data_IF_157818518266
#
_entry.id   IF_157818518266
#
_cell.length_a   1.000
_cell.length_b   1.000
_cell.length_c   1.000
_cell.angle_alpha   90.00
_cell.angle_beta   90.00
_cell.angle_gamma   90.00
#
_symmetry.space_group_name_H-M   'P 1'
#
loop_
_entity.id
_entity.type
_entity.pdbx_description
1 polymer ?
#
# COMPACT_ATOMS: atom_id res chain seq x y z
N UNK A 1 4.74 -4.25 7.41
CA UNK A 1 4.80 -3.56 6.12
C UNK A 1 3.48 -2.85 6.15
N UNK A 2 3.47 -2.42 7.09
CA UNK A 2 2.62 -0.72 6.71
C UNK A 2 3.23 0.24 6.09
N UNK A 3 2.05 1.47 5.52
CA UNK A 3 2.86 2.62 4.96
C UNK A 3 3.16 3.48 6.01
N UNK A 4 3.03 3.72 7.58
CA UNK A 4 3.39 4.33 8.15
C UNK A 4 4.94 3.78 8.95
N UNK A 5 5.19 2.17 8.84
CA UNK A 5 6.37 2.17 9.39
C UNK A 5 7.20 2.09 8.10
N UNK A 6 6.99 1.33 6.84
CA UNK A 6 7.64 2.39 5.56
C UNK A 6 7.92 3.62 5.37
N UNK A 7 7.77 4.07 5.77
CA UNK A 7 7.64 5.63 6.15
C UNK A 7 8.65 6.12 6.92
N UNK A 8 8.51 5.35 8.03
CA UNK A 8 9.40 5.64 9.57
C UNK A 8 10.59 4.77 8.96
N UNK A 9 10.75 4.08 8.45
CA UNK A 9 11.68 3.14 8.49
C UNK A 9 13.05 3.52 7.16
N UNK A 10 12.18 3.92 6.17
CA UNK A 10 13.24 4.01 4.74
C UNK A 10 13.28 5.41 4.31
N UNK A 11 12.08 6.31 5.18
CA UNK A 11 12.37 7.46 4.76
C UNK A 11 12.59 8.76 6.34
N UNK A 12 12.38 8.04 7.31
CA UNK A 12 12.23 8.73 8.88
C UNK A 12 11.01 9.81 8.72
N UNK A 13 10.18 9.51 7.98
CA UNK A 13 8.53 10.04 8.04
C UNK A 13 7.81 9.39 9.09
N UNK A 14 7.45 10.00 10.25
CA UNK A 14 6.40 10.04 10.67
C UNK A 14 4.74 10.16 10.21
N UNK A 15 3.77 9.40 9.95
CA UNK A 15 2.61 9.30 9.30
C UNK A 15 1.64 9.13 10.55
N UNK A 16 0.60 10.49 10.39
CA UNK A 16 -0.35 10.21 11.34
C UNK A 16 -1.53 9.45 10.80
N UNK A 17 -1.79 8.57 11.46
CA UNK A 17 -3.25 7.35 11.28
C UNK A 17 -4.57 8.14 12.19
N UNK A 18 -4.82 9.34 12.60
CA UNK A 18 -5.67 9.24 13.71
C UNK A 18 -7.17 8.82 12.56
N UNK A 19 -7.84 9.50 11.40
CA UNK A 19 -8.34 9.52 10.26
C UNK A 19 -8.50 8.18 9.24
N UNK A 20 -7.64 7.54 9.84
CA UNK A 20 -7.99 5.76 9.06
C UNK A 20 -9.41 5.43 9.27
N UNK A 21 -9.91 5.52 10.64
CA UNK A 21 -11.24 4.96 10.66
C UNK A 21 -12.54 6.30 11.07
N UNK A 22 -12.33 7.07 9.85
CA UNK A 22 -13.35 8.34 10.61
C UNK A 22 -14.37 7.88 9.49
N UNK A 23 -15.49 8.86 9.57
CA UNK A 23 -16.53 8.76 8.82
C UNK A 23 -15.96 9.52 7.23
N UNK A 24 -15.68 8.48 6.43
CA UNK A 24 -15.16 8.85 5.15
C UNK A 24 -16.35 8.79 3.53
N UNK A 25 -17.54 8.49 4.16
CA UNK A 25 -19.17 8.68 3.83
C UNK A 25 -19.53 9.87 4.10
N UNK A 26 -19.24 11.02 4.73
CA UNK A 26 -19.62 12.58 4.89
C UNK A 26 -20.13 12.81 4.02
N UNK A 27 -21.03 14.10 3.33
CA UNK A 27 -21.30 14.67 2.24
C UNK A 27 -19.96 15.67 2.49
N UNK A 28 -19.57 16.16 3.41
CA UNK A 28 -18.46 17.15 3.70
C UNK A 28 -17.62 16.43 4.24
N UNK A 29 -16.37 16.66 3.91
CA UNK A 29 -14.80 16.18 4.26
C UNK A 29 -14.37 16.97 4.96
N UNK A 30 -13.39 17.04 6.42
CA UNK A 30 -13.14 17.62 7.58
C UNK A 30 -11.47 18.31 6.79
N UNK A 31 -11.03 19.23 7.29
CA UNK A 31 -9.66 19.43 6.59
C UNK A 31 -8.44 18.63 7.25
N UNK A 32 -9.35 17.67 8.26
CA UNK A 32 -8.04 16.67 8.95
C UNK A 32 -8.51 15.22 7.98
N UNK A 33 -9.30 14.79 7.26
CA UNK A 33 -9.54 14.06 6.77
C UNK A 33 -8.73 14.34 5.34
N UNK A 34 -8.94 15.25 4.86
CA UNK A 34 -8.37 15.74 3.31
C UNK A 34 -6.63 15.56 4.08
N UNK A 35 -6.19 16.44 4.53
CA UNK A 35 -4.08 16.04 5.08
C UNK A 35 -4.18 14.58 4.91
N UNK A 36 -5.22 14.31 5.95
CA UNK A 36 -4.69 12.57 5.80
C UNK A 36 -4.27 11.93 4.63
N UNK A 37 -5.29 11.87 3.74
CA UNK A 37 -5.52 11.26 2.33
C UNK A 37 -4.92 11.92 1.28
N UNK A 38 -4.21 12.77 1.54
CA UNK A 38 -2.91 13.86 0.78
C UNK A 38 -1.46 13.08 1.62
N UNK A 39 -1.58 12.31 2.30
CA UNK A 39 -0.02 12.10 3.01
C UNK A 39 -0.16 10.73 3.04
N UNK A 40 -1.30 10.10 2.58
CA UNK A 40 -1.48 8.56 2.41
C UNK A 40 -0.79 7.98 1.27
N UNK A 41 -0.55 9.13 0.14
CA UNK A 41 -0.36 9.38 -1.35
C UNK A 41 1.20 10.50 -1.52
N UNK A 42 1.37 11.09 -0.85
CA UNK A 42 2.24 11.87 -0.47
C UNK A 42 3.56 11.26 -1.16
N UNK A 43 4.17 10.68 -0.08
CA UNK A 43 5.17 9.54 -0.12
C UNK A 43 5.62 8.43 -0.82
N UNK A 44 4.34 7.38 -1.47
CA UNK A 44 4.62 6.69 -2.76
C UNK A 44 5.13 6.31 -3.66
N UNK A 45 6.13 7.43 -4.18
CA UNK A 45 6.83 7.72 -5.12
C UNK A 45 8.77 7.43 -4.69
N UNK A 46 8.81 8.39 -3.60
CA UNK A 46 10.10 8.35 -2.73
C UNK A 46 10.32 6.97 -2.32
N UNK A 47 9.06 6.10 -1.59
CA UNK A 47 8.92 4.56 -1.23
C UNK A 47 9.25 3.72 -2.31
N UNK A 48 8.45 4.10 -3.75
CA UNK A 48 8.63 3.21 -4.35
C UNK A 48 9.90 2.86 -4.80
N UNK A 49 10.92 4.31 -5.48
CA UNK A 49 12.81 4.34 -5.48
C UNK A 49 13.01 3.74 -4.31
N UNK A 50 13.20 3.61 -3.25
CA UNK A 50 13.98 3.17 -2.19
C UNK A 50 13.75 1.49 -1.88
N UNK A 51 12.48 1.23 -2.25
CA UNK A 51 11.74 -0.36 -2.63
C UNK A 51 12.74 -0.98 -3.87
N UNK A 52 12.24 -0.11 -5.12
CA UNK A 52 13.34 -0.69 -6.30
C UNK A 52 14.80 -1.29 -6.07
N UNK A 53 15.59 -0.03 -5.42
CA UNK A 53 16.87 -0.60 -4.81
C UNK A 53 16.97 -1.67 -3.98
N UNK A 54 16.09 -1.65 -2.81
CA UNK A 54 16.54 -2.72 -2.64
C UNK A 54 16.18 -4.52 -3.75
N UNK A 55 15.05 -4.08 -4.08
CA UNK A 55 14.96 -5.29 -4.79
C UNK A 55 15.65 -5.64 -5.95
N UNK A 56 16.35 -4.64 -6.25
CA UNK A 56 17.50 -4.53 -7.04
C UNK A 56 18.71 -5.44 -6.53
N UNK A 57 19.15 -4.85 -5.60
CA UNK A 57 20.08 -5.44 -5.03
C UNK A 57 20.24 -6.73 -4.39
N UNK A 58 19.02 -7.23 -4.15
CA UNK A 58 18.60 -8.36 -4.14
C UNK A 58 17.99 -9.69 -4.86
N UNK A 59 18.44 -9.14 -6.01
CA UNK A 59 17.88 -9.96 -7.02
C UNK A 59 16.28 -10.45 -7.39
N UNK A 60 15.69 -9.62 -6.59
CA UNK A 60 14.34 -9.92 -6.70
C UNK A 60 13.40 -9.04 -7.67
N UNK A 61 14.00 -7.93 -8.68
CA UNK A 61 13.29 -7.56 -9.28
C UNK A 61 12.41 -8.48 -10.28
N UNK A 62 12.40 -9.45 -10.72
CA UNK A 62 11.62 -9.92 -11.73
C UNK A 62 10.43 -10.54 -10.45
N UNK A 63 11.27 -11.33 -9.84
CA UNK A 63 9.75 -11.49 -9.29
C UNK A 63 8.76 -10.56 -8.45
N UNK A 64 8.95 -9.73 -8.58
CA UNK A 64 8.15 -8.70 -8.07
C UNK A 64 7.55 -8.24 -9.02
N UNK A 65 8.03 -7.70 -9.89
CA UNK A 65 7.25 -7.74 -11.08
C UNK A 65 6.23 -8.48 -11.59
N UNK A 66 6.48 -9.82 -11.84
CA UNK A 66 5.45 -11.05 -11.65
C UNK A 66 4.28 -10.81 -10.54
N UNK A 67 4.48 -10.11 -9.39
CA UNK A 67 4.06 -10.41 -8.47
C UNK A 67 2.70 -9.21 -8.78
N UNK A 68 3.20 -8.23 -9.09
CA UNK A 68 2.32 -6.69 -9.60
C UNK A 68 1.76 -6.65 -10.41
N UNK A 69 2.08 -8.08 -11.86
CA UNK A 69 1.05 -8.22 -13.10
C UNK A 69 0.05 -9.13 -12.01
N UNK A 70 -0.06 -10.09 -11.14
CA UNK A 70 -0.72 -10.91 -10.88
C UNK A 70 -1.96 -10.32 -10.24
N UNK A 71 -1.61 -9.07 -9.49
CA UNK A 71 -1.97 -8.63 -8.69
C UNK A 71 -3.46 -7.86 -8.70
N UNK A 72 -3.71 -7.60 -10.11
CA UNK A 72 -5.43 -7.46 -11.03
C UNK A 72 -6.26 -8.74 -10.61
N UNK A 73 -5.31 -9.76 -10.82
CA UNK A 73 -6.10 -11.33 -11.08
C UNK A 73 -6.84 -11.60 -9.56
N UNK A 74 -5.00 -11.12 -8.57
CA UNK A 74 -5.96 -11.78 -7.53
C UNK A 74 -7.04 -10.79 -6.52
N UNK A 75 -6.63 -9.51 -6.87
CA UNK A 75 -8.23 -8.31 -6.81
C UNK A 75 -9.91 -9.10 -7.78
N UNK A 76 -9.25 -9.64 -8.54
CA UNK A 76 -10.95 -10.06 -9.24
C UNK A 76 -11.24 -11.45 -8.79
N UNK A 77 -10.32 -12.76 -8.02
CA UNK A 77 -10.75 -13.55 -7.09
C UNK A 77 -11.20 -12.94 -6.23
N UNK A 78 -10.60 -12.54 -5.79
CA UNK A 78 -11.44 -11.90 -3.80
C UNK A 78 -13.06 -11.40 -4.74
N UNK A 79 -13.10 -10.61 -5.49
CA UNK A 79 -14.48 -10.25 -5.67
C UNK A 79 -15.21 -11.62 -5.82
N UNK A 80 -14.64 -12.56 -6.77
CA UNK A 80 -15.16 -13.89 -7.04
C UNK A 80 -15.36 -14.36 -5.92
N UNK A 81 -15.13 -14.14 -5.00
CA UNK A 81 -14.94 -15.32 -3.51
C UNK A 81 -14.09 -16.32 -3.15
N UNK A 82 -13.26 -15.45 -3.49
CA UNK A 82 -11.61 -16.69 -3.05
C UNK A 82 -11.05 -15.66 -2.09
N UNK A 83 -11.70 -14.59 -1.38
CA UNK A 83 -10.59 -13.52 -0.44
C UNK A 83 -10.10 -14.43 0.71
N UNK A 84 -10.60 -15.74 1.25
CA UNK A 84 -10.62 -16.17 2.58
C UNK A 84 -9.46 -17.40 1.77
N UNK A 85 -9.15 -17.79 0.69
CA UNK A 85 -8.38 -18.73 -0.29
C UNK A 85 -7.46 -18.27 -0.39
N UNK A 86 -6.23 -18.80 -0.28
CA UNK A 86 -4.67 -19.26 -0.84
C UNK A 86 -5.21 -19.86 -2.52
N UNK A 87 -5.11 -19.08 -3.64
CA UNK A 87 -5.49 -19.60 -4.97
C UNK A 87 -4.58 -20.79 -5.05
N UNK A 88 -3.17 -20.90 -4.26
CA UNK A 88 -1.76 -21.66 -4.57
C UNK A 88 -2.07 -22.45 -3.62
N UNK A 89 -2.95 -22.90 -2.09
CA UNK A 89 -2.84 -23.96 -1.43
C UNK A 89 -4.14 -25.05 -1.83
N UNK A 90 -3.56 -26.37 -0.98
CA UNK A 90 -3.85 -27.38 -1.73
C UNK A 90 -5.42 -27.55 -0.61
#
# INVERSE_FOLDING_TARGET
HGLRECCRELLGIELNKQQQSSDWGAEDLKDVQLKYAANDVLHLHELKERLDIMLKREDRIDLAQKCFDFLPIRAALDLAGWSNEDIFEH
#
